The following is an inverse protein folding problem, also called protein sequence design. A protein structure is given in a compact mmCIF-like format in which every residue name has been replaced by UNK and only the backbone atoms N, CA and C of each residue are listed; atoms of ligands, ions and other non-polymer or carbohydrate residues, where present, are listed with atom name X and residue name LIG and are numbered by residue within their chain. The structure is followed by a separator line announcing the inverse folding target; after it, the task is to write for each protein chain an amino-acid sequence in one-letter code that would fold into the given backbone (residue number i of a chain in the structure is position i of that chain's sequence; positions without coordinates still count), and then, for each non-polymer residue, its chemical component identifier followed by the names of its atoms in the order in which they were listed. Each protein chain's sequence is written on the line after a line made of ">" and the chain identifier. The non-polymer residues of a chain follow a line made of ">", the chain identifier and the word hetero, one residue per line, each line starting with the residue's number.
data_IF_910354955399
#
_entry.id   IF_910354955399
#
_cell.length_a   1.000
_cell.length_b   1.000
_cell.length_c   1.000
_cell.angle_alpha   90.00
_cell.angle_beta   90.00
_cell.angle_gamma   90.00
#
_symmetry.space_group_name_H-M   'P 1'
#
loop_
_entity.id
_entity.type
_entity.pdbx_description
1 polymer ?
#
# COMPACT_ATOMS: atom_id res chain seq x y z
N UNK A 1 30.79 -5.47 -11.60
CA UNK A 1 29.22 -5.02 -12.25
C UNK A 1 29.10 -4.56 -10.94
N UNK A 2 28.46 -3.60 -10.24
CA UNK A 2 27.96 -2.95 -9.12
C UNK A 2 27.00 -2.16 -9.78
N UNK A 3 25.90 -2.99 -9.17
CA UNK A 3 24.31 -2.17 -9.30
C UNK A 3 24.06 -0.55 -8.38
N UNK A 4 23.55 -0.05 -8.81
CA UNK A 4 23.47 1.47 -8.27
C UNK A 4 22.25 0.88 -7.16
N UNK A 5 22.47 1.38 -6.01
CA UNK A 5 21.23 1.26 -4.72
C UNK A 5 20.74 2.45 -5.06
N UNK A 6 19.60 2.13 -5.32
CA UNK A 6 18.30 3.42 -5.94
C UNK A 6 17.92 3.28 -4.23
N UNK A 7 18.00 4.32 -3.15
CA UNK A 7 17.56 4.84 -2.33
C UNK A 7 18.31 6.60 -2.28
N UNK A 8 17.10 7.23 -2.44
CA UNK A 8 17.60 8.61 -2.23
C UNK A 8 16.88 9.43 -3.50
N UNK A 9 15.67 8.99 -4.16
CA UNK A 9 15.10 10.27 -4.78
C UNK A 9 13.39 10.51 -4.75
N UNK A 10 13.13 9.32 -3.45
CA UNK A 10 11.80 10.01 -3.53
C UNK A 10 10.79 11.06 -2.94
N UNK A 11 11.76 12.21 -2.76
CA UNK A 11 11.23 13.28 -2.13
C UNK A 11 11.75 14.31 -3.23
N UNK A 12 12.07 14.01 -4.68
CA UNK A 12 12.52 15.00 -5.59
C UNK A 12 11.89 14.75 -7.29
N UNK A 13 10.75 14.21 -7.05
CA UNK A 13 10.07 14.07 -8.24
C UNK A 13 8.60 14.52 -7.65
N UNK A 14 8.63 15.35 -7.21
CA UNK A 14 6.86 16.38 -7.23
C UNK A 14 7.62 17.55 -8.23
N UNK A 15 8.50 17.24 -9.45
CA UNK A 15 8.28 18.03 -11.03
C UNK A 15 6.83 18.38 -10.99
N UNK A 16 6.29 19.61 -11.29
CA UNK A 16 4.83 19.57 -11.54
C UNK A 16 4.98 19.04 -12.81
N UNK A 17 4.44 17.93 -13.28
CA UNK A 17 4.19 17.93 -14.58
C UNK A 17 4.13 18.60 -15.48
N UNK A 18 4.62 18.44 -16.71
CA UNK A 18 4.40 19.68 -17.45
C UNK A 18 4.09 19.15 -19.06
N UNK A 19 2.40 19.04 -18.08
CA UNK A 19 1.09 19.18 -19.02
C UNK A 19 -0.05 19.47 -18.41
N UNK A 20 -0.58 20.70 -18.93
CA UNK A 20 -2.05 21.66 -18.64
C UNK A 20 -2.55 21.30 -17.43
N UNK A 21 -2.30 21.96 -16.26
CA UNK A 21 -3.01 21.52 -14.65
C UNK A 21 -4.55 21.51 -14.81
N UNK A 22 -5.22 20.73 -15.40
CA UNK A 22 -6.45 20.38 -15.77
C UNK A 22 -6.62 18.55 -15.69
N UNK A 23 -5.67 18.02 -15.93
CA UNK A 23 -5.81 15.87 -16.11
C UNK A 23 -5.55 15.71 -15.01
N UNK A 24 -7.04 15.09 -14.32
CA UNK A 24 -6.69 14.28 -13.09
C UNK A 24 -6.83 13.15 -13.63
N UNK A 25 -6.86 12.64 -14.31
CA UNK A 25 -7.00 11.10 -15.13
C UNK A 25 -5.88 10.94 -15.89
N UNK A 26 -4.64 10.51 -16.10
CA UNK A 26 -3.89 10.14 -17.62
C UNK A 26 -3.71 8.36 -18.13
N UNK A 27 -4.00 8.04 -19.06
CA UNK A 27 -4.80 6.67 -19.41
C UNK A 27 -2.88 6.70 -19.64
N UNK A 28 -2.10 5.45 -19.06
CA UNK A 28 -1.15 5.01 -19.31
C UNK A 28 -0.78 3.71 -20.43
N UNK A 29 -1.94 2.84 -20.05
CA UNK A 29 -1.71 1.57 -20.90
C UNK A 29 -3.67 1.22 -21.03
N UNK A 30 -3.69 0.43 -21.94
CA UNK A 30 -5.26 0.05 -22.37
C UNK A 30 -6.24 -0.68 -21.26
N UNK A 31 -5.82 -1.01 -20.45
CA UNK A 31 -6.20 -1.06 -19.19
C UNK A 31 -5.44 -0.13 -17.77
N UNK A 32 -4.85 0.83 -17.52
CA UNK A 32 -4.31 1.54 -16.69
C UNK A 32 -4.54 3.01 -16.76
N UNK A 33 -4.50 3.72 -15.21
CA UNK A 33 -5.11 4.96 -15.53
C UNK A 33 -4.30 5.62 -14.22
N UNK A 34 -3.30 6.20 -14.17
CA UNK A 34 -2.57 7.44 -13.26
C UNK A 34 -3.96 8.26 -12.71
N UNK A 35 -3.81 8.64 -11.59
CA UNK A 35 -4.62 9.71 -10.77
C UNK A 35 -3.82 10.51 -10.02
N UNK A 36 -3.61 11.66 -10.24
CA UNK A 36 -3.15 12.78 -10.03
C UNK A 36 -4.25 13.82 -8.84
N UNK A 37 -5.05 13.57 -8.71
CA UNK A 37 -6.07 14.37 -7.60
C UNK A 37 -6.10 14.45 -6.57
N UNK A 38 -5.49 15.07 -5.35
CA UNK A 38 -5.86 14.48 -3.87
C UNK A 38 -7.18 14.22 -3.54
N UNK A 39 -8.30 14.50 -3.74
CA UNK A 39 -9.74 14.28 -3.35
C UNK A 39 -10.03 12.77 -4.18
N UNK A 40 -9.59 12.25 -5.25
CA UNK A 40 -9.71 11.37 -6.17
C UNK A 40 -8.97 10.41 -5.44
N UNK A 41 -7.64 10.47 -5.10
CA UNK A 41 -6.89 9.29 -4.59
C UNK A 41 -7.37 8.77 -3.30
N UNK A 42 -8.48 9.76 -2.44
CA UNK A 42 -9.01 9.18 -1.13
C UNK A 42 -10.00 8.84 -1.44
N UNK A 43 -10.90 8.75 -2.39
CA UNK A 43 -11.96 8.02 -2.75
C UNK A 43 -11.67 6.55 -3.50
N UNK A 44 -9.93 6.61 -4.27
CA UNK A 44 -9.79 5.15 -4.98
C UNK A 44 -9.22 4.11 -3.73
N UNK A 45 -8.49 5.58 -2.09
CA UNK A 45 -7.99 4.72 -1.75
C UNK A 45 -9.15 4.03 -0.32
N UNK A 46 -10.28 4.37 -0.26
CA UNK A 46 -11.71 4.03 0.34
C UNK A 46 -12.64 2.91 -0.02
N UNK A 47 -12.46 3.33 -1.37
CA UNK A 47 -13.50 2.51 -2.28
C UNK A 47 -12.89 0.81 -1.96
N UNK A 48 -14.36 0.12 -1.60
CA UNK A 48 -13.92 -1.37 -1.92
C UNK A 48 -13.36 -2.06 -3.42
N UNK A 49 -12.64 -1.43 -4.43
CA UNK A 49 -12.27 -1.73 -5.25
C UNK A 49 -11.02 -3.52 -5.24
N UNK A 50 -11.70 -3.77 -6.67
CA UNK A 50 -10.65 -5.14 -6.92
C UNK A 50 -9.07 -4.89 -7.08
N UNK A 51 -8.45 -5.36 -5.78
CA UNK A 51 -6.70 -5.04 -6.52
C UNK A 51 -6.48 -5.74 -7.71
N UNK A 52 -5.18 -5.36 -8.32
CA UNK A 52 -4.50 -6.21 -9.45
C UNK A 52 -4.00 -7.45 -9.09
N UNK A 53 -3.81 -8.43 -10.26
CA UNK A 53 -3.54 -9.98 -9.72
C UNK A 53 -1.85 -9.79 -9.96
N UNK A 54 -1.22 -8.64 -9.58
CA UNK A 54 0.16 -8.39 -8.83
C UNK A 54 0.23 -8.36 -7.35
N UNK A 55 -0.70 -7.86 -6.90
CA UNK A 55 -0.93 -8.05 -5.61
C UNK A 55 -0.88 -9.15 -4.77
N UNK A 56 -1.22 -10.29 -5.81
CA UNK A 56 -0.95 -11.57 -5.56
C UNK A 56 0.66 -12.66 -5.23
N UNK A 57 1.61 -11.66 -5.75
CA UNK A 57 2.84 -11.52 -5.56
C UNK A 57 3.08 -11.35 -3.99
N UNK A 58 2.70 -10.82 -3.03
CA UNK A 58 2.90 -10.77 -1.55
C UNK A 58 2.55 -11.88 -0.69
N UNK A 59 1.83 -13.30 -1.71
CA UNK A 59 2.07 -14.55 -0.38
C UNK A 59 2.85 -15.57 -1.09
N UNK A 60 4.09 -14.97 -1.41
CA UNK A 60 5.38 -15.61 -1.69
C UNK A 60 5.95 -15.73 -0.18
N UNK A 61 6.18 -16.70 0.63
CA UNK A 61 7.04 -18.09 0.18
C UNK A 61 5.94 -19.27 -0.46
N UNK A 62 4.27 -18.80 0.16
CA UNK A 62 3.29 -20.36 -0.06
C UNK A 62 2.03 -19.80 -0.59
N UNK A 63 1.72 -20.09 -1.74
CA UNK A 63 0.49 -19.20 -2.38
C UNK A 63 -0.76 -20.11 -1.52
N UNK A 64 -0.38 -21.12 -0.55
CA UNK A 64 -1.68 -21.36 0.31
C UNK A 64 -2.26 -20.47 1.21
N UNK A 65 -1.17 -19.74 1.73
CA UNK A 65 -1.61 -18.76 3.26
C UNK A 65 -1.35 -17.04 2.06
N UNK A 66 -2.47 -16.82 2.09
CA UNK A 66 -2.84 -15.61 1.39
C UNK A 66 -3.24 -14.21 2.25
N UNK A 67 -2.37 -13.37 2.66
CA UNK A 67 -2.44 -12.48 4.10
C UNK A 67 -3.07 -12.03 3.36
N UNK A 68 -3.98 -10.47 4.25
CA UNK A 68 -4.94 -9.13 3.97
C UNK A 68 -3.96 -8.32 2.53
N UNK A 69 -2.71 -8.55 2.32
CA UNK A 69 -2.39 -7.38 1.78
C UNK A 69 -2.25 -8.20 0.11
N UNK A 70 -2.42 -9.50 0.18
CA UNK A 70 -2.69 -10.26 -0.90
C UNK A 70 -3.29 -10.99 -1.35
N UNK A 71 -4.68 -10.49 -0.67
CA UNK A 71 -5.98 -11.12 -1.09
C UNK A 71 -6.65 -9.81 -1.68
N UNK A 72 -6.67 -10.38 -3.49
CA UNK A 72 -7.42 -9.10 -4.22
C UNK A 72 -9.48 -8.94 -3.86
N UNK A 73 -9.47 -9.43 -3.31
CA UNK A 73 -11.17 -9.61 -3.48
C UNK A 73 -11.54 -8.68 -2.03
N UNK A 74 -12.44 -7.23 -2.36
CA UNK A 74 -12.20 -6.42 -0.78
C UNK A 74 -13.32 -7.22 0.26
N UNK A 75 -14.06 -8.00 -0.13
CA UNK A 75 -14.82 -8.58 1.09
C UNK A 75 -13.71 -9.27 1.93
N UNK A 76 -13.01 -10.43 1.27
CA UNK A 76 -12.07 -11.40 2.12
C UNK A 76 -11.21 -10.36 2.46
N UNK A 77 -10.89 -9.57 2.04
CA UNK A 77 -9.62 -8.82 2.76
C UNK A 77 -10.45 -8.03 4.14
N UNK A 78 -11.58 -7.47 4.14
CA UNK A 78 -12.58 -7.18 5.35
C UNK A 78 -11.96 -8.05 6.45
N UNK A 79 -12.49 -9.29 6.18
CA UNK A 79 -12.84 -10.11 6.92
C UNK A 79 -11.70 -10.61 7.81
N UNK A 80 -9.98 -10.62 6.64
CA UNK A 80 -8.99 -11.03 7.37
C UNK A 80 -8.34 -9.93 7.99
N UNK A 81 -8.54 -8.99 7.30
CA UNK A 81 -7.98 -7.28 8.53
C UNK A 81 -8.68 -7.88 9.42
N UNK A 82 -9.91 -7.96 10.05
CA UNK A 82 -10.33 -8.45 11.34
C UNK A 82 -9.29 -8.92 12.46
N UNK A 83 -9.09 -9.99 12.04
CA UNK A 83 -8.14 -10.69 12.43
C UNK A 83 -6.86 -10.10 13.08
N UNK A 84 -6.37 -9.44 12.21
CA UNK A 84 -4.97 -8.83 12.45
C UNK A 84 -5.05 -6.98 13.48
N UNK A 85 -6.31 -6.71 12.87
CA UNK A 85 -6.61 -5.51 13.64
C UNK A 85 -6.68 -5.61 15.38
N UNK A 86 -6.88 -6.81 16.04
CA UNK A 86 -7.25 -7.46 17.40
C UNK A 86 -5.93 -6.97 17.71
N UNK A 87 -4.53 -7.62 17.14
CA UNK A 87 -3.35 -7.52 17.52
C UNK A 87 -2.97 -6.27 17.72
N UNK A 88 -3.27 -5.18 16.94
CA UNK A 88 -2.63 -3.94 16.50
C UNK A 88 -3.61 -2.96 17.55
N UNK A 89 -4.30 -3.35 18.21
CA UNK A 89 -4.82 -2.12 19.07
C UNK A 89 -4.02 -0.85 19.85
N UNK A 90 -4.74 -0.04 20.35
CA UNK A 90 -3.87 1.04 20.67
C UNK A 90 -3.49 0.26 22.18
N UNK A 91 -4.12 -0.52 23.22
CA UNK A 91 -3.94 -0.99 24.46
C UNK A 91 -2.73 -2.15 24.09
N UNK A 92 -2.90 -2.78 23.41
CA UNK A 92 -1.61 -4.00 22.98
C UNK A 92 -0.40 -3.00 22.65
N UNK A 93 -0.31 -1.90 21.99
CA UNK A 93 0.63 -1.34 21.46
C UNK A 93 1.58 -0.43 22.78
N UNK A 94 0.64 0.06 23.78
CA UNK A 94 1.43 0.68 24.79
C UNK A 94 1.78 -0.29 25.85
N UNK A 95 1.22 -1.60 25.81
CA UNK A 95 1.78 -2.46 26.83
C UNK A 95 2.94 -3.22 26.17
N UNK A 96 3.32 -3.09 25.04
CA UNK A 96 4.37 -3.66 24.37
C UNK A 96 5.71 -2.19 24.03
N UNK A 97 5.16 -0.90 24.42
CA UNK A 97 6.71 0.53 24.42
C UNK A 97 7.69 -0.56 25.52
N UNK A 98 7.20 -0.51 26.82
CA UNK A 98 8.26 -1.16 27.72
C UNK A 98 8.90 -2.32 26.97
N UNK A 99 8.36 -2.99 26.32
CA UNK A 99 9.29 -4.00 26.24
C UNK A 99 10.29 -3.98 24.82
N UNK A 100 10.21 -3.14 24.03
CA UNK A 100 11.04 -2.56 22.93
C UNK A 100 12.03 -1.38 23.30
N UNK A 101 11.60 -0.84 24.16
CA UNK A 101 12.56 0.21 24.97
C UNK A 101 13.66 -0.33 25.18
N UNK A 102 13.33 -1.64 26.35
CA UNK A 102 14.42 -2.96 27.02
C UNK A 102 15.30 -3.54 26.00
N UNK A 103 14.68 -3.44 24.38
CA UNK A 103 15.61 -3.74 23.47
C UNK A 103 16.72 -3.14 22.89
N UNK A 104 16.44 -2.09 22.99
CA UNK A 104 17.28 -0.78 22.11
C UNK A 104 18.18 -0.44 22.88
N UNK A 105 18.18 -0.55 24.24
CA UNK A 105 19.32 -0.29 25.07
C UNK A 105 20.71 -1.50 24.84
#
# INVERSE_FOLDING_TARGET
>A
MTLPTVTGLENRVKKPCGYSLRSHFVRIAHNEVSVSHPDRIKNILLAPLHKANWYKFLSIPDYRYQTPMSTTDPKKKAERSRHLAAGYTMSNLLQTEDSIDNVID
#
